data_IF_146293795125
#
_entry.id   IF_146293795125
#
_cell.length_a   1.000
_cell.length_b   1.000
_cell.length_c   1.000
_cell.angle_alpha   90.00
_cell.angle_beta   90.00
_cell.angle_gamma   90.00
#
_symmetry.space_group_name_H-M   'P 1'
#
loop_
_entity.id
_entity.type
_entity.pdbx_description
1 polymer ?
#
# COMPACT_ATOMS: atom_id res chain seq x y z
N UNK A 1 -20.65 -25.48 -12.10
CA UNK A 1 -19.47 -25.13 -11.14
C UNK A 1 -19.95 -24.17 -10.34
N UNK A 2 -20.42 -23.98 -9.17
CA UNK A 2 -20.53 -22.79 -8.04
C UNK A 2 -19.11 -21.97 -8.18
N UNK A 3 -19.45 -21.15 -8.66
CA UNK A 3 -18.22 -19.51 -8.30
C UNK A 3 -18.73 -19.15 -6.66
N UNK A 4 -17.44 -19.47 -5.77
CA UNK A 4 -17.48 -18.71 -4.65
C UNK A 4 -17.34 -17.39 -4.51
N UNK A 5 -18.84 -16.65 -4.16
CA UNK A 5 -18.89 -15.31 -4.85
C UNK A 5 -18.14 -14.46 -3.55
N UNK A 6 -18.01 -15.70 -2.50
CA UNK A 6 -16.97 -15.02 -1.34
C UNK A 6 -15.80 -14.70 -1.87
N UNK A 7 -15.27 -15.83 -2.45
CA UNK A 7 -13.92 -15.50 -2.70
C UNK A 7 -13.49 -14.47 -3.77
N UNK A 8 -14.55 -14.21 -4.79
CA UNK A 8 -13.99 -13.12 -5.99
C UNK A 8 -14.35 -11.91 -4.91
N UNK A 9 -15.41 -11.20 -3.99
CA UNK A 9 -15.60 -9.82 -3.14
C UNK A 9 -14.48 -10.03 -2.66
N UNK A 10 -13.86 -10.94 -1.80
CA UNK A 10 -12.53 -10.69 -1.22
C UNK A 10 -11.35 -9.97 -1.86
N UNK A 11 -11.49 -10.87 -3.44
CA UNK A 11 -10.29 -10.50 -4.04
C UNK A 11 -10.52 -8.94 -4.87
N UNK A 12 -12.20 -8.79 -4.91
CA UNK A 12 -12.39 -7.33 -6.19
C UNK A 12 -11.98 -6.31 -4.53
N UNK A 13 -12.48 -6.54 -3.23
CA UNK A 13 -11.97 -5.81 -2.25
C UNK A 13 -10.36 -5.45 -1.90
N UNK A 14 -9.81 -6.58 -2.26
CA UNK A 14 -7.94 -6.12 -1.75
C UNK A 14 -7.55 -5.44 -3.22
N UNK A 15 -8.18 -5.82 -4.65
CA UNK A 15 -7.55 -5.16 -5.69
C UNK A 15 -8.06 -3.50 -5.57
N UNK A 16 -9.30 -3.11 -5.11
CA UNK A 16 -9.36 -1.86 -4.51
C UNK A 16 -8.92 -1.45 -3.82
N UNK A 17 -8.45 -2.08 -2.72
CA UNK A 17 -7.41 -1.93 -1.39
C UNK A 17 -6.12 -0.79 -2.53
N UNK A 18 -5.62 -2.01 -2.85
CA UNK A 18 -4.51 -2.07 -3.82
C UNK A 18 -4.41 -0.42 -4.98
N UNK A 19 -5.21 -0.77 -5.41
CA UNK A 19 -5.58 0.24 -6.62
C UNK A 19 -5.95 1.60 -5.54
N UNK A 20 -6.53 1.94 -4.31
CA UNK A 20 -6.54 3.23 -3.99
C UNK A 20 -5.08 3.60 -3.19
N UNK A 21 -4.49 2.42 -2.51
CA UNK A 21 -2.68 2.43 -2.06
C UNK A 21 -2.50 3.15 -3.22
N UNK A 22 -2.27 2.70 -4.19
CA UNK A 22 -1.55 2.61 -5.46
C UNK A 22 -1.77 4.64 -5.89
N UNK A 23 -2.90 4.29 -6.54
CA UNK A 23 -3.37 5.89 -6.86
C UNK A 23 -2.75 6.78 -6.01
N UNK A 24 -3.50 7.02 -4.23
CA UNK A 24 -2.79 7.76 -3.62
C UNK A 24 -1.03 8.24 -3.45
N UNK A 25 -0.51 6.85 -4.00
CA UNK A 25 0.93 7.10 -4.07
C UNK A 25 1.54 8.03 -5.59
N UNK A 26 0.83 7.49 -6.13
CA UNK A 26 0.84 8.18 -7.69
C UNK A 26 0.55 9.73 -7.54
N UNK A 27 -0.45 10.16 -6.93
CA UNK A 27 -0.85 11.14 -6.00
C UNK A 27 0.50 12.11 -5.58
N UNK A 28 0.99 11.25 -4.94
CA UNK A 28 2.12 11.93 -3.98
C UNK A 28 3.40 12.34 -4.99
N UNK A 29 3.16 11.33 -5.57
CA UNK A 29 4.11 11.42 -6.91
C UNK A 29 4.13 12.55 -7.90
N UNK A 30 2.96 12.88 -8.34
CA UNK A 30 2.64 14.01 -9.36
C UNK A 30 2.91 15.22 -8.11
N UNK A 31 2.39 15.17 -7.45
CA UNK A 31 2.62 16.37 -6.27
C UNK A 31 3.96 16.66 -6.27
N UNK A 32 4.96 15.67 -5.59
CA UNK A 32 6.29 15.59 -5.82
C UNK A 32 6.67 16.55 -6.82
N UNK A 33 6.48 15.95 -8.00
CA UNK A 33 7.04 16.87 -9.10
C UNK A 33 6.52 18.54 -9.70
N UNK A 34 5.00 18.73 -9.12
CA UNK A 34 4.94 19.79 -8.99
C UNK A 34 5.81 20.94 -7.73
N UNK A 35 5.63 20.36 -6.57
CA UNK A 35 6.45 20.98 -5.27
C UNK A 35 8.11 21.19 -5.52
N UNK A 36 8.46 20.14 -6.30
CA UNK A 36 9.81 19.55 -6.00
C UNK A 36 10.53 21.20 -6.51
N UNK A 37 10.26 22.57 -7.56
CA UNK A 37 10.92 23.20 -8.19
C UNK A 37 10.45 24.13 -6.88
N UNK A 38 9.58 24.59 -5.97
CA UNK A 38 9.55 25.84 -5.16
C UNK A 38 10.48 25.20 -4.25
N UNK A 39 10.59 23.61 -3.46
CA UNK A 39 11.59 23.57 -2.47
C UNK A 39 13.26 23.22 -3.06
N UNK A 40 13.49 23.82 -3.98
CA UNK A 40 14.78 23.81 -4.54
C UNK A 40 15.95 24.19 -3.72
N UNK A 41 15.42 25.40 -3.23
CA UNK A 41 16.15 25.98 -2.34
C UNK A 41 16.62 25.94 -1.09
N UNK A 42 15.27 24.96 -0.22
CA UNK A 42 15.25 24.15 0.78
C UNK A 42 16.28 23.24 1.18
N UNK A 43 16.98 23.49 2.17
CA UNK A 43 17.98 21.83 3.37
C UNK A 43 17.12 21.13 3.43
N UNK A 44 16.39 20.12 2.92
CA UNK A 44 15.63 18.89 3.06
C UNK A 44 16.23 18.10 3.67
N UNK A 45 15.57 17.39 4.65
CA UNK A 45 16.58 15.91 4.84
C UNK A 45 16.58 14.52 3.79
N UNK A 46 15.21 14.81 2.40
CA UNK A 46 15.34 14.22 1.45
C UNK A 46 14.60 15.07 0.52
N UNK A 47 15.58 14.34 -0.54
CA UNK A 47 15.69 15.46 -1.92
C UNK A 47 14.24 15.03 -2.27
N UNK A 48 12.95 16.46 -2.87
CA UNK A 48 12.54 16.05 -3.42
C UNK A 48 11.68 15.00 -4.44
N UNK A 49 13.00 14.88 -5.36
CA UNK A 49 13.00 14.29 -6.31
C UNK A 49 13.45 12.78 -5.88
N UNK A 50 13.81 12.56 -4.95
CA UNK A 50 14.28 10.88 -4.14
C UNK A 50 12.71 10.35 -3.24
N UNK A 51 12.44 11.57 -2.95
CA UNK A 51 10.87 11.49 -2.24
C UNK A 51 9.83 10.76 -3.75
N UNK A 52 9.67 11.68 -4.78
CA UNK A 52 8.87 11.46 -5.93
C UNK A 52 9.35 10.40 -6.45
N UNK A 53 10.72 9.97 -7.14
CA UNK A 53 10.68 8.73 -7.44
C UNK A 53 10.42 7.40 -6.57
N UNK A 54 10.54 7.36 -5.36
CA UNK A 54 10.10 6.61 -3.70
C UNK A 54 8.37 6.39 -4.11
N UNK A 55 7.72 7.34 -4.07
CA UNK A 55 6.26 7.18 -4.18
C UNK A 55 5.79 6.56 -5.85
N UNK A 56 6.06 7.40 -6.87
CA UNK A 56 6.25 6.61 -7.75
C UNK A 56 6.10 4.96 -8.35
N UNK A 57 7.26 5.00 -8.16
CA UNK A 57 7.91 3.19 -7.77
C UNK A 57 6.72 2.41 -7.19
N UNK A 58 6.54 3.24 -6.24
CA UNK A 58 5.24 1.86 -5.11
C UNK A 58 4.10 2.03 -5.71
N UNK A 59 3.70 3.47 -6.03
CA UNK A 59 2.30 3.87 -6.78
C UNK A 59 2.50 2.72 -7.95
N UNK A 60 3.11 2.23 -8.88
CA UNK A 60 3.28 1.98 -10.28
C UNK A 60 3.33 -0.07 -9.22
N UNK A 61 4.02 0.01 -8.30
CA UNK A 61 3.92 -1.42 -8.09
C UNK A 61 2.61 -1.98 -7.54
N UNK A 62 1.92 -0.78 -6.42
CA UNK A 62 0.92 -1.19 -6.32
C UNK A 62 -0.76 -1.20 -6.96
N UNK A 63 -0.28 -0.87 -8.47
CA UNK A 63 -1.37 -0.26 -9.59
C UNK A 63 -1.14 -1.80 -10.59
N UNK A 64 0.14 -2.19 -10.41
CA UNK A 64 0.54 -3.62 -11.12
C UNK A 64 0.22 -5.10 -10.15
N UNK A 65 -0.01 -4.61 -8.92
CA UNK A 65 -0.47 -5.74 -7.55
C UNK A 65 -2.22 -5.69 -7.96
N UNK A 66 -2.72 -4.65 -8.19
CA UNK A 66 -4.10 -4.39 -8.49
C UNK A 66 -4.62 -5.28 -9.64
N UNK A 67 -3.59 -5.03 -11.26
CA UNK A 67 -3.53 -5.84 -12.23
C UNK A 67 -4.16 -7.19 -12.04
N UNK A 68 -2.40 -7.89 -11.49
CA UNK A 68 -2.35 -9.09 -11.11
C UNK A 68 -3.40 -9.88 -10.29
N UNK A 69 -4.37 -9.16 -8.77
CA UNK A 69 -5.17 -9.43 -8.49
C UNK A 69 -6.55 -9.73 -8.82
N UNK A 70 -6.90 -8.97 -10.14
CA UNK A 70 -8.11 -8.94 -10.87
C UNK A 70 -7.66 -10.21 -12.00
N UNK A 71 -6.19 -10.60 -12.29
CA UNK A 71 -6.38 -11.33 -12.86
C UNK A 71 -6.50 -13.01 -12.33
N UNK A 72 -5.79 -13.00 -11.64
CA UNK A 72 -5.85 -14.09 -10.23
C UNK A 72 -7.18 -14.49 -10.12
N UNK A 73 -8.01 -13.86 -10.25
CA UNK A 73 -9.70 -14.20 -9.79
C UNK A 73 -10.42 -14.82 -11.17
N UNK A 74 -9.50 -15.16 -12.41
CA UNK A 74 -10.11 -15.75 -13.60
C UNK A 74 -9.45 -16.94 -13.71
N UNK A 75 -8.05 -17.41 -13.31
CA UNK A 75 -7.15 -18.05 -13.22
C UNK A 75 -7.33 -19.25 -11.79
N UNK A 76 -7.96 -18.90 -10.46
CA UNK A 76 -7.86 -19.41 -9.13
C UNK A 76 -6.68 -19.49 -8.29
N UNK A 77 -5.30 -18.58 -8.95
CA UNK A 77 -3.82 -18.30 -8.52
C UNK A 77 -4.06 -17.80 -6.81
N UNK A 78 -3.22 -18.48 -5.93
CA UNK A 78 -3.29 -18.12 -4.50
C UNK A 78 -3.02 -16.84 -4.58
N UNK A 79 -3.01 -15.75 -3.65
CA UNK A 79 -2.28 -14.30 -3.53
C UNK A 79 -1.42 -14.25 -2.42
N UNK A 80 -0.47 -15.34 -2.02
CA UNK A 80 0.65 -15.47 -1.32
C UNK A 80 1.53 -14.55 -0.86
N UNK A 81 1.88 -13.49 -1.97
CA UNK A 81 2.26 -12.60 -2.01
C UNK A 81 1.86 -11.05 -1.57
N UNK A 82 0.58 -11.13 -1.61
CA UNK A 82 -0.26 -9.68 -1.23
C UNK A 82 0.13 -9.14 0.46
N UNK A 83 0.20 -10.12 1.59
CA UNK A 83 0.54 -9.69 2.78
C UNK A 83 1.96 -9.21 2.99
N UNK A 84 2.90 -9.90 2.57
CA UNK A 84 4.41 -9.71 2.25
C UNK A 84 4.95 -8.26 1.79
N UNK A 85 4.15 -8.40 0.19
CA UNK A 85 4.09 -7.36 -0.55
C UNK A 85 3.60 -6.27 -0.07
N UNK A 86 2.61 -5.87 0.67
CA UNK A 86 2.49 -4.31 1.56
C UNK A 86 3.03 -4.66 3.06
N UNK A 87 3.45 -5.68 3.89
CA UNK A 87 4.50 -5.25 4.58
C UNK A 87 5.58 -4.89 4.03
N UNK A 88 6.50 -5.26 2.53
CA UNK A 88 7.90 -4.48 2.56
C UNK A 88 7.09 -3.02 2.41
N UNK A 89 5.95 -2.88 1.79
CA UNK A 89 5.56 -1.13 1.52
C UNK A 89 5.44 -0.77 2.70
N UNK A 90 4.99 -1.01 3.97
CA UNK A 90 5.38 -0.69 4.85
C UNK A 90 6.38 -0.39 5.70
N UNK A 91 7.08 -1.31 5.60
CA UNK A 91 8.58 -1.18 6.01
C UNK A 91 9.76 -0.26 5.37
N UNK A 92 9.17 -0.05 4.32
CA UNK A 92 9.86 1.21 3.58
C UNK A 92 9.45 2.47 3.74
N UNK A 93 8.23 2.91 4.45
CA UNK A 93 8.14 3.95 4.56
C UNK A 93 7.68 4.30 6.24
N UNK A 94 8.26 3.42 7.06
CA UNK A 94 8.83 3.54 8.66
C UNK A 94 9.96 3.80 8.70
N UNK A 95 10.66 2.96 7.74
CA UNK A 95 12.59 3.23 7.26
C UNK A 95 12.52 5.08 6.98
N UNK A 96 11.81 4.99 5.85
CA UNK A 96 11.58 6.76 5.70
C UNK A 96 11.52 8.06 6.72
N UNK A 97 10.21 7.67 7.82
CA UNK A 97 9.40 8.00 8.88
C UNK A 97 10.61 8.27 9.58
N UNK A 98 11.26 7.34 9.75
CA UNK A 98 12.38 6.89 11.43
C UNK A 98 14.07 7.91 11.04
N UNK A 99 13.74 8.10 9.70
CA UNK A 99 15.24 8.92 8.81
C UNK A 99 14.99 10.12 8.71
N UNK A 100 14.41 10.44 8.42
CA UNK A 100 13.73 12.07 7.93
C UNK A 100 12.73 12.85 8.94
N UNK A 101 12.45 12.65 9.24
CA UNK A 101 11.21 13.18 9.87
C UNK A 101 11.62 13.51 11.56
N UNK A 102 12.35 14.78 11.72
CA UNK A 102 13.01 15.46 12.86
C UNK A 102 12.26 15.86 13.67
N UNK A 103 10.75 16.56 13.18
CA UNK A 103 10.17 17.62 13.78
C UNK A 103 8.81 16.46 14.76
N UNK A 104 9.04 17.47 15.69
CA UNK A 104 7.97 16.86 17.00
C UNK A 104 6.92 16.77 16.44
N UNK A 105 6.16 17.41 15.59
CA UNK A 105 4.96 17.61 14.76
C UNK A 105 4.66 16.32 14.11
N UNK A 106 5.43 15.84 12.98
CA UNK A 106 5.79 14.68 12.80
C UNK A 106 5.67 13.35 13.58
N UNK A 107 6.41 13.67 14.89
CA UNK A 107 6.62 12.41 15.50
C UNK A 107 5.18 12.25 16.21
N UNK A 108 4.33 13.43 16.63
CA UNK A 108 3.05 13.50 16.84
C UNK A 108 1.99 12.53 16.49
N UNK A 109 2.29 11.97 14.70
CA UNK A 109 1.59 11.44 14.02
C UNK A 109 1.62 9.79 13.65
N UNK A 110 2.39 9.68 14.46
CA UNK A 110 3.08 8.26 14.53
C UNK A 110 2.20 7.10 15.20
N UNK A 111 1.49 7.57 16.15
CA UNK A 111 0.86 6.35 16.91
C UNK A 111 -0.35 6.26 15.36
N UNK A 112 -1.22 7.00 15.02
CA UNK A 112 -1.79 7.28 13.51
C UNK A 112 -1.49 6.43 12.85
N UNK A 113 -0.78 6.45 12.48
CA UNK A 113 0.33 5.84 10.91
C UNK A 113 0.28 4.79 11.53
N UNK A 114 0.49 4.21 12.98
CA UNK A 114 0.92 2.85 13.50
C UNK A 114 -0.80 2.32 13.18
N UNK A 115 -1.45 2.98 13.90
CA UNK A 115 -2.71 1.90 13.72
C UNK A 115 -2.78 1.49 12.21
N UNK A 116 -3.24 2.89 11.63
CA UNK A 116 -3.61 2.44 10.41
C UNK A 116 -2.18 1.59 8.95
N UNK A 117 -1.30 1.14 10.11
CA UNK A 117 -0.52 0.65 9.16
C UNK A 117 -1.00 -1.23 9.53
N UNK A 118 -1.45 -1.12 11.40
CA UNK A 118 -1.66 -2.36 11.44
C UNK A 118 -3.13 -2.71 10.76
N UNK A 119 -3.73 -1.86 10.68
CA UNK A 119 -5.35 -1.99 10.10
C UNK A 119 -5.22 -2.62 8.23
N UNK A 120 -4.67 -1.70 7.83
CA UNK A 120 -4.17 -2.55 6.33
C UNK A 120 -3.42 -3.89 6.35
N UNK A 121 -2.60 -4.04 7.20
CA UNK A 121 -1.77 -4.90 7.19
C UNK A 121 -3.11 -6.52 7.57
N UNK A 122 -3.87 -5.86 8.66
CA UNK A 122 -4.87 -6.95 8.98
C UNK A 122 -5.83 -7.24 7.87
N UNK A 123 -6.23 -6.00 7.50
CA UNK A 123 -7.42 -6.23 5.95
C UNK A 123 -6.70 -7.11 4.98
N UNK A 124 -6.04 -6.77 4.53
CA UNK A 124 -4.56 -7.49 3.30
C UNK A 124 -4.96 -8.86 4.20
N UNK A 125 -4.60 -9.08 5.42
CA UNK A 125 -4.68 -10.83 5.96
C UNK A 125 -5.69 -10.97 5.90
N UNK A 126 -7.16 -10.75 5.99
CA UNK A 126 -8.66 -10.89 5.96
C UNK A 126 -8.68 -11.60 4.59
N UNK A 127 -8.54 -10.67 3.82
CA UNK A 127 -8.91 -10.62 2.74
C UNK A 127 -8.04 -11.59 1.51
N UNK A 128 -7.03 -11.98 1.87
CA UNK A 128 -6.45 -12.94 1.01
C UNK A 128 -6.32 -14.17 1.84
N UNK A 129 -6.64 -13.81 2.86
CA UNK A 129 -6.71 -15.79 3.72
C UNK A 129 -8.08 -16.17 3.26
N UNK A 130 -7.72 -17.68 2.50
CA UNK A 130 -8.74 -18.32 1.54
C UNK A 130 -9.37 -19.39 2.31
N UNK A 131 -9.35 -19.02 3.52
CA UNK A 131 -9.94 -20.29 4.44
C UNK A 131 -11.46 -20.11 4.27
N UNK A 132 -11.62 -21.95 3.69
CA UNK A 132 -13.36 -21.82 3.64
C UNK A 132 -13.91 -22.31 4.71
N UNK A 133 -13.33 -23.00 5.96
CA UNK A 133 -13.74 -23.56 6.77
C UNK A 133 -14.42 -22.76 8.56
N UNK A 134 -14.54 -21.75 8.48
CA UNK A 134 -15.20 -20.55 9.47
C UNK A 134 -16.49 -21.09 8.90
N UNK A 135 -17.01 -22.35 9.50
CA UNK A 135 -18.44 -22.82 9.68
C UNK A 135 -18.07 -23.45 10.68
N UNK A 136 -17.85 -23.29 11.88
CA UNK A 136 -17.96 -24.16 12.85
C UNK A 136 -19.53 -24.42 13.26
N UNK A 137 -19.20 -25.59 13.21
CA UNK A 137 -20.92 -26.60 13.39
C UNK A 137 -21.38 -26.33 14.93
#
# INVERSE_FOLDING_TARGET
MKYNTAVVKRRRILALLFFAVGAANLIRAAMGVTIAPTLATWTLSLSPYAATAFYLAWGLAFMAATWVTLKAMQRRDSLRWALPFTAGYQITLWALNLSLYRSSYARSLWGRDLVLTAALLAAVAILNNNNPNHVTD
#
